data_IF_897678746686
#
_entry.id   IF_897678746686
#
_cell.length_a   1.000
_cell.length_b   1.000
_cell.length_c   1.000
_cell.angle_alpha   90.00
_cell.angle_beta   90.00
_cell.angle_gamma   90.00
#
_symmetry.space_group_name_H-M   'P 1'
#
loop_
_entity.id
_entity.type
_entity.pdbx_description
1 polymer ?
#
# COMPACT_ATOMS: atom_id res chain seq x y z
N UNK A 1 7.33 54.07 -45.68
CA UNK A 1 7.21 53.33 -44.14
C UNK A 1 8.50 53.87 -43.24
N UNK A 2 8.16 54.88 -42.08
CA UNK A 2 9.10 54.94 -41.42
C UNK A 2 10.34 54.26 -40.93
N UNK A 3 11.54 54.76 -40.93
CA UNK A 3 12.56 54.06 -40.67
C UNK A 3 12.39 53.69 -39.15
N UNK A 4 12.31 54.90 -38.03
CA UNK A 4 11.76 54.02 -37.06
C UNK A 4 10.50 52.80 -36.65
N UNK A 5 9.36 53.43 -37.49
CA UNK A 5 8.19 52.06 -37.27
C UNK A 5 9.19 51.03 -37.75
N UNK A 6 10.03 50.41 -38.82
CA UNK A 6 10.64 49.47 -38.92
C UNK A 6 11.41 48.49 -37.64
N UNK A 7 12.04 49.84 -37.28
CA UNK A 7 12.80 49.18 -35.84
C UNK A 7 11.88 49.16 -34.92
N UNK A 8 10.91 49.77 -34.83
CA UNK A 8 10.39 49.23 -33.22
C UNK A 8 9.70 47.71 -33.73
N UNK A 9 9.30 47.51 -34.83
CA UNK A 9 8.71 46.08 -35.08
C UNK A 9 9.38 45.48 -34.90
N UNK A 10 11.11 45.19 -35.14
CA UNK A 10 12.08 44.71 -35.14
C UNK A 10 12.21 44.70 -33.31
N UNK A 11 12.69 44.86 -32.79
CA UNK A 11 12.52 45.15 -31.33
C UNK A 11 11.34 44.07 -30.79
N UNK A 12 10.13 44.30 -31.26
CA UNK A 12 9.11 44.03 -30.52
C UNK A 12 8.62 42.59 -30.69
N UNK A 13 9.25 42.09 -32.25
CA UNK A 13 9.34 40.84 -32.84
C UNK A 13 10.01 39.67 -32.15
N UNK A 14 11.30 40.66 -31.75
CA UNK A 14 12.68 39.93 -30.96
C UNK A 14 12.74 39.67 -29.53
N UNK A 15 11.39 40.49 -28.89
CA UNK A 15 10.92 40.34 -27.58
C UNK A 15 10.61 39.15 -27.04
N UNK A 16 9.34 39.20 -28.16
CA UNK A 16 8.04 37.86 -28.43
C UNK A 16 8.56 36.27 -29.03
N UNK A 17 9.77 36.52 -29.71
CA UNK A 17 10.63 35.26 -30.22
C UNK A 17 11.18 34.57 -28.92
N UNK A 18 11.67 35.99 -28.25
CA UNK A 18 12.94 35.44 -26.82
C UNK A 18 11.91 35.01 -25.79
N UNK A 19 11.03 35.20 -25.51
CA UNK A 19 10.00 35.07 -24.41
C UNK A 19 9.62 33.58 -25.02
N UNK A 20 9.18 33.35 -25.86
CA UNK A 20 8.46 32.00 -26.43
C UNK A 20 9.70 30.95 -26.08
N UNK A 21 11.22 31.26 -26.93
CA UNK A 21 11.98 30.53 -26.38
C UNK A 21 12.10 29.94 -25.01
N UNK A 22 12.41 30.98 -24.22
CA UNK A 22 12.55 31.16 -22.76
C UNK A 22 11.12 29.61 -22.11
N UNK A 23 10.26 30.24 -22.79
CA UNK A 23 8.85 29.54 -22.07
C UNK A 23 9.43 27.98 -22.24
N UNK A 24 9.58 27.18 -23.82
CA UNK A 24 9.49 26.40 -24.35
C UNK A 24 11.08 25.53 -23.70
N UNK A 25 12.09 26.19 -23.39
CA UNK A 25 13.04 25.66 -22.59
C UNK A 25 12.61 25.88 -21.27
N UNK A 26 12.03 26.38 -20.56
CA UNK A 26 11.55 26.53 -18.93
C UNK A 26 10.61 24.92 -19.23
N UNK A 27 9.71 25.03 -20.12
CA UNK A 27 9.27 24.02 -19.79
C UNK A 27 9.62 22.49 -19.99
N UNK A 28 10.49 22.20 -21.09
CA UNK A 28 11.35 21.15 -21.23
C UNK A 28 12.51 20.86 -20.09
N UNK A 29 13.33 22.05 -19.17
CA UNK A 29 13.59 22.20 -18.05
C UNK A 29 12.32 21.55 -16.98
N UNK A 30 11.52 21.56 -16.79
CA UNK A 30 10.61 21.51 -15.99
C UNK A 30 10.42 20.26 -16.01
N UNK A 31 9.57 19.78 -17.27
CA UNK A 31 9.40 18.29 -17.55
C UNK A 31 10.53 16.93 -17.22
N UNK A 32 12.09 17.33 -17.39
CA UNK A 32 13.06 16.46 -17.60
C UNK A 32 13.32 16.58 -15.76
N UNK A 33 12.98 17.39 -14.83
CA UNK A 33 13.09 17.95 -13.55
C UNK A 33 11.81 17.14 -12.30
N UNK A 34 11.09 16.89 -13.18
CA UNK A 34 9.74 16.35 -12.53
C UNK A 34 10.05 14.88 -12.04
N UNK A 35 10.80 14.38 -10.76
CA UNK A 35 10.77 13.55 -10.14
C UNK A 35 9.30 12.47 -9.95
N UNK A 36 8.41 13.40 -9.85
CA UNK A 36 7.08 12.38 -9.20
C UNK A 36 6.08 12.24 -10.33
N UNK A 37 6.51 12.40 -11.87
CA UNK A 37 5.84 12.12 -12.97
C UNK A 37 5.82 10.54 -13.25
N UNK A 38 7.53 10.67 -12.71
CA UNK A 38 8.04 8.70 -13.13
C UNK A 38 7.64 7.94 -12.41
N UNK A 39 7.49 8.19 -10.79
CA UNK A 39 6.59 7.87 -9.74
C UNK A 39 5.58 7.01 -10.39
N UNK A 40 4.47 8.11 -10.58
CA UNK A 40 3.57 7.96 -11.11
C UNK A 40 3.25 7.16 -12.14
N UNK A 41 3.78 6.90 -13.10
CA UNK A 41 3.96 6.14 -14.14
C UNK A 41 4.77 4.27 -13.97
N UNK A 42 5.61 4.33 -12.94
CA UNK A 42 5.86 3.00 -12.53
C UNK A 42 4.87 2.63 -11.64
N UNK A 43 4.22 2.98 -10.56
CA UNK A 43 3.04 2.86 -9.82
C UNK A 43 1.76 2.38 -10.53
N UNK A 44 1.41 3.47 -11.94
CA UNK A 44 0.63 2.72 -12.54
C UNK A 44 0.71 1.82 -13.64
N UNK A 45 1.62 1.59 -14.02
CA UNK A 45 2.03 0.12 -14.66
C UNK A 45 2.17 -1.05 -14.11
N UNK A 46 2.90 -0.58 -12.64
CA UNK A 46 2.95 -2.06 -11.45
C UNK A 46 1.30 -2.29 -11.33
N UNK A 47 0.54 -1.36 -11.22
CA UNK A 47 -0.83 -1.44 -11.36
C UNK A 47 -1.61 -1.87 -12.20
N UNK A 48 -1.14 -1.51 -13.60
CA UNK A 48 -1.83 -2.32 -14.54
C UNK A 48 -1.36 -4.06 -14.97
N UNK A 49 0.05 -3.92 -14.58
CA UNK A 49 0.64 -5.40 -14.63
C UNK A 49 -0.38 -6.58 -13.58
N UNK A 50 -0.28 -5.93 -12.64
CA UNK A 50 -1.01 -6.48 -11.00
C UNK A 50 -2.54 -7.31 -11.31
N UNK A 51 -3.26 -6.34 -12.40
CA UNK A 51 -4.79 -6.07 -12.47
C UNK A 51 -4.83 -7.20 -13.47
N UNK A 52 -3.57 -7.44 -14.76
CA UNK A 52 -3.79 -8.31 -15.52
C UNK A 52 -3.41 -9.73 -15.00
N UNK A 53 -2.67 -9.79 -13.90
CA UNK A 53 -1.67 -11.40 -13.52
C UNK A 53 -2.51 -11.66 -12.52
N UNK A 54 -3.90 -10.55 -12.26
CA UNK A 54 -5.14 -11.02 -10.87
C UNK A 54 -6.20 -11.43 -11.16
N UNK A 55 -6.15 -11.19 -12.72
CA UNK A 55 -7.58 -11.95 -13.15
C UNK A 55 -8.41 -11.02 -12.79
N UNK A 56 -8.54 -10.00 -12.49
CA UNK A 56 -9.53 -9.06 -11.86
C UNK A 56 -10.35 -8.18 -12.50
N UNK A 57 -10.49 -8.81 -13.63
CA UNK A 57 -11.82 -8.58 -14.96
C UNK A 57 -13.15 -8.09 -14.77
N UNK A 58 -13.22 -8.22 -13.22
CA UNK A 58 -14.67 -8.00 -12.56
C UNK A 58 -14.46 -7.39 -10.95
N UNK A 59 -13.16 -6.77 -10.82
CA UNK A 59 -13.52 -5.90 -9.42
C UNK A 59 -13.41 -4.26 -9.93
N UNK A 60 -14.22 -3.57 -9.34
CA UNK A 60 -14.27 -2.05 -9.32
C UNK A 60 -13.68 -1.80 -8.70
N UNK A 61 -12.57 -0.88 -8.88
CA UNK A 61 -12.04 -0.12 -7.73
C UNK A 61 -11.48 1.23 -7.48
N UNK A 62 -11.96 1.67 -7.00
CA UNK A 62 -12.28 2.85 -6.21
C UNK A 62 -10.60 3.85 -6.28
N UNK A 63 -10.65 4.81 -6.47
CA UNK A 63 -9.38 5.82 -6.69
C UNK A 63 -8.21 5.03 -5.39
N UNK A 64 -8.74 5.63 -3.94
CA UNK A 64 -7.83 5.21 -3.04
C UNK A 64 -7.57 3.55 -3.44
N UNK A 65 -8.17 2.82 -3.42
CA UNK A 65 -8.15 1.15 -3.76
C UNK A 65 -6.79 0.99 -4.21
N UNK A 66 -7.15 2.14 -6.03
CA UNK A 66 -5.76 1.93 -7.37
C UNK A 66 -4.60 2.80 -6.56
N UNK A 67 -4.47 3.44 -5.69
CA UNK A 67 -3.22 3.36 -5.05
C UNK A 67 -2.57 2.59 -4.02
N UNK A 68 -3.19 2.10 -3.17
CA UNK A 68 -3.01 0.66 -2.56
C UNK A 68 -2.63 -0.39 -3.36
N UNK A 69 -3.17 -0.75 -4.30
CA UNK A 69 -2.81 -1.48 -5.53
C UNK A 69 -1.34 -1.59 -5.67
N UNK A 70 -0.71 -0.74 -5.49
CA UNK A 70 0.42 -0.61 -6.05
C UNK A 70 1.86 -1.77 -4.52
N UNK A 71 0.64 -1.20 -3.62
CA UNK A 71 1.77 -2.09 -2.42
C UNK A 71 1.28 -3.55 -2.53
N UNK A 72 0.27 -3.84 -3.62
CA UNK A 72 0.33 -5.47 -3.05
C UNK A 72 1.46 -6.40 -4.25
N UNK A 73 1.61 -7.36 -3.39
CA UNK A 73 2.20 -8.38 -3.34
C UNK A 73 2.21 -9.50 -4.21
N UNK A 74 2.19 -10.58 -5.28
CA UNK A 74 1.42 -11.70 -5.33
C UNK A 74 2.13 -12.57 -4.87
N UNK A 75 1.56 -13.57 -4.40
CA UNK A 75 2.63 -14.91 -3.67
C UNK A 75 3.58 -15.41 -3.89
N UNK A 76 3.50 -15.62 -5.94
CA UNK A 76 4.48 -15.61 -6.75
C UNK A 76 5.42 -14.93 -6.73
N UNK A 77 5.53 -13.76 -6.91
CA UNK A 77 6.22 -12.50 -6.58
C UNK A 77 7.05 -12.81 -5.53
N UNK A 78 6.46 -13.26 -4.20
CA UNK A 78 7.65 -13.55 -2.78
C UNK A 78 8.01 -14.58 -3.34
N UNK A 79 9.54 -14.11 -3.09
CA UNK A 79 11.10 -14.87 -2.79
C UNK A 79 11.54 -15.51 -1.60
N UNK A 80 11.08 -15.31 -0.35
CA UNK A 80 11.16 -16.07 0.29
C UNK A 80 10.60 -16.97 1.24
N UNK A 81 10.41 -18.30 1.37
CA UNK A 81 10.10 -18.90 2.31
C UNK A 81 10.46 -19.51 3.50
N UNK A 82 9.39 -20.41 4.44
CA UNK A 82 9.88 -21.10 5.20
C UNK A 82 11.45 -21.63 5.60
N UNK A 83 11.43 -21.93 4.39
CA UNK A 83 13.12 -22.93 4.50
C UNK A 83 14.67 -21.43 4.74
N UNK A 84 14.25 -20.72 3.98
CA UNK A 84 14.83 -19.10 4.24
C UNK A 84 14.92 -18.49 5.63
N UNK A 85 14.47 -18.96 6.30
CA UNK A 85 14.19 -18.93 7.58
C UNK A 85 14.94 -20.07 8.91
N UNK A 86 16.24 -19.44 9.47
CA UNK A 86 16.71 -19.92 10.53
C UNK A 86 16.62 -19.83 12.48
N UNK A 87 16.01 -21.04 12.68
CA UNK A 87 15.91 -21.09 14.18
C UNK A 87 14.64 -20.65 15.02
N UNK A 88 13.40 -20.57 14.16
CA UNK A 88 12.30 -20.28 14.91
C UNK A 88 11.12 -21.30 13.96
N UNK A 89 11.64 -22.68 14.18
CA UNK A 89 11.23 -23.62 13.99
C UNK A 89 10.02 -23.70 14.76
N UNK A 90 10.04 -23.70 15.84
CA UNK A 90 8.31 -23.51 16.96
C UNK A 90 7.43 -22.74 16.57
N UNK A 91 7.98 -21.22 15.93
CA UNK A 91 7.50 -20.24 15.79
C UNK A 91 6.38 -20.67 14.56
N UNK A 92 7.12 -20.69 13.46
CA UNK A 92 6.83 -21.17 12.20
C UNK A 92 5.74 -22.48 12.24
N UNK A 93 6.01 -23.56 13.44
CA UNK A 93 5.04 -24.01 13.59
C UNK A 93 3.60 -24.30 13.99
N UNK A 94 3.16 -22.83 14.91
CA UNK A 94 2.47 -22.00 15.78
C UNK A 94 1.72 -21.34 14.71
N UNK A 95 2.60 -20.70 13.57
CA UNK A 95 1.54 -19.95 12.07
C UNK A 95 1.57 -20.62 11.31
N UNK A 96 1.82 -21.82 11.01
CA UNK A 96 0.91 -22.87 10.41
C UNK A 96 -0.39 -23.36 10.83
N UNK A 97 0.25 -23.87 12.24
CA UNK A 97 -1.07 -24.13 12.55
C UNK A 97 -2.41 -23.22 13.24
N UNK A 98 -1.65 -22.06 13.24
CA UNK A 98 -2.44 -21.11 13.62
C UNK A 98 -3.66 -20.26 12.27
N UNK A 99 -2.50 -19.73 11.16
CA UNK A 99 -2.63 -18.86 10.20
C UNK A 99 -2.83 -20.04 9.19
N UNK A 100 -2.03 -20.78 8.51
CA UNK A 100 -2.00 -21.45 7.51
C UNK A 100 -2.96 -22.22 7.08
N UNK A 101 -3.71 -23.23 8.01
CA UNK A 101 -4.16 -24.20 8.01
C UNK A 101 -5.86 -23.54 7.64
N UNK A 102 -6.68 -22.35 8.40
CA UNK A 102 -7.50 -21.79 8.39
C UNK A 102 -7.56 -20.95 6.72
N UNK A 103 -6.61 -20.52 6.83
CA UNK A 103 -6.54 -19.95 5.23
C UNK A 103 -6.87 -20.87 3.96
N UNK A 104 -6.01 -21.55 4.51
CA UNK A 104 -5.92 -22.91 3.20
C UNK A 104 -7.51 -23.80 3.11
N UNK A 105 -7.71 -24.73 3.87
CA UNK A 105 -8.72 -25.18 4.65
C UNK A 105 -10.17 -24.66 5.16
N UNK A 106 -10.31 -23.48 4.83
CA UNK A 106 -11.78 -22.92 5.81
C UNK A 106 -13.03 -23.94 5.95
N UNK A 107 -13.35 -24.74 5.08
CA UNK A 107 -14.28 -26.14 5.27
C UNK A 107 -14.34 -26.70 6.45
N UNK A 108 -12.74 -26.95 7.27
CA UNK A 108 -12.56 -27.77 8.65
C UNK A 108 -12.57 -26.91 9.45
N UNK A 109 -13.08 -25.41 9.38
CA UNK A 109 -12.49 -24.69 10.71
C UNK A 109 -13.91 -23.73 10.35
N UNK A 110 -15.13 -24.02 9.54
CA UNK A 110 -15.91 -23.13 9.71
C UNK A 110 -17.32 -24.09 9.92
N UNK A 111 -17.28 -25.21 10.29
CA UNK A 111 -17.97 -26.07 10.72
C UNK A 111 -18.04 -26.63 12.07
N UNK A 112 -17.57 -26.07 12.86
CA UNK A 112 -17.13 -26.49 14.25
C UNK A 112 -16.62 -25.50 15.06
N UNK A 113 -18.18 -24.25 15.26
CA UNK A 113 -17.14 -23.23 16.15
C UNK A 113 -16.42 -22.17 15.67
N UNK A 114 -17.11 -20.84 15.63
CA UNK A 114 -16.68 -19.67 15.52
C UNK A 114 -15.40 -19.35 16.55
N UNK A 115 -15.00 -20.27 17.30
CA UNK A 115 -13.88 -20.34 18.43
C UNK A 115 -12.26 -20.78 17.47
N UNK A 116 -12.68 -21.56 16.30
CA UNK A 116 -11.29 -21.80 15.84
C UNK A 116 -11.07 -21.36 14.52
N UNK A 117 -11.67 -20.34 14.37
CA UNK A 117 -11.32 -19.26 12.65
C UNK A 117 -9.92 -18.66 12.99
N UNK A 118 -9.23 -18.24 11.64
CA UNK A 118 -7.93 -17.40 11.56
C UNK A 118 -8.13 -16.75 12.56
N UNK A 119 -6.92 -16.63 13.25
CA UNK A 119 -6.64 -15.48 14.45
C UNK A 119 -6.63 -14.30 13.36
N UNK A 120 -7.07 -13.26 13.91
CA UNK A 120 -7.63 -12.23 13.07
C UNK A 120 -6.19 -11.12 12.75
N UNK A 121 -5.52 -11.48 13.84
CA UNK A 121 -3.87 -10.47 13.37
C UNK A 121 -2.79 -11.49 14.25
N UNK A 122 -1.85 -11.38 13.89
CA UNK A 122 -0.45 -11.76 14.35
C UNK A 122 0.91 -10.54 14.86
N UNK A 123 0.87 -10.06 16.06
CA UNK A 123 1.65 -9.77 16.34
C UNK A 123 2.93 -10.06 16.69
N UNK A 124 4.07 -9.66 15.81
CA UNK A 124 5.66 -10.59 15.88
C UNK A 124 6.13 -9.51 16.52
N UNK A 125 6.98 -9.81 17.66
CA UNK A 125 7.83 -9.12 18.28
C UNK A 125 8.92 -9.21 18.55
N UNK A 126 10.05 -8.74 18.90
CA UNK A 126 11.45 -8.64 19.41
C UNK A 126 12.14 -7.50 18.89
N UNK A 127 13.81 -7.95 19.13
CA UNK A 127 14.82 -6.98 18.94
C UNK A 127 14.55 -6.49 17.07
N UNK A 128 15.15 -5.90 16.65
CA UNK A 128 15.25 -5.39 15.52
C UNK A 128 16.16 -6.59 14.72
N UNK A 129 16.23 -6.45 13.36
CA UNK A 129 17.24 -7.58 12.52
C UNK A 129 16.89 -9.22 12.96
N UNK A 130 15.34 -9.38 13.97
CA UNK A 130 14.96 -11.15 13.83
C UNK A 130 14.21 -11.46 12.76
N UNK A 131 14.44 -11.09 11.88
CA UNK A 131 13.57 -11.89 10.33
C UNK A 131 12.41 -11.58 10.31
N UNK A 132 11.73 -11.10 11.16
CA UNK A 132 9.98 -10.46 11.26
C UNK A 132 9.02 -10.34 9.77
N UNK A 133 9.69 -9.64 9.23
CA UNK A 133 9.32 -8.87 8.18
C UNK A 133 9.90 -10.13 7.18
N UNK A 134 10.86 -11.14 7.17
CA UNK A 134 11.04 -11.79 6.14
C UNK A 134 9.88 -13.46 6.70
N UNK A 135 9.37 -13.22 7.98
CA UNK A 135 8.85 -14.82 8.57
C UNK A 135 7.29 -14.26 7.74
N UNK A 136 6.98 -12.57 7.84
CA UNK A 136 5.66 -12.25 7.35
C UNK A 136 4.95 -12.46 5.63
N UNK A 137 6.17 -12.42 5.25
CA UNK A 137 6.84 -12.95 3.38
C UNK A 137 6.54 -14.16 3.68
N UNK A 138 7.29 -14.99 3.92
CA UNK A 138 7.25 -16.27 3.87
C UNK A 138 5.85 -16.97 3.97
N UNK A 139 5.66 -16.66 5.76
CA UNK A 139 4.04 -16.55 5.84
C UNK A 139 2.89 -16.58 4.50
N UNK A 140 2.91 -15.31 4.01
CA UNK A 140 2.03 -15.08 3.07
C UNK A 140 2.67 -15.74 1.75
N UNK A 141 3.60 -16.16 1.51
CA UNK A 141 3.93 -17.21 0.17
C UNK A 141 2.95 -18.55 0.25
N UNK A 142 3.39 -18.90 1.66
CA UNK A 142 3.06 -20.42 1.76
C UNK A 142 1.22 -20.67 2.09
N UNK A 143 0.85 -19.47 2.44
CA UNK A 143 -0.54 -19.49 2.65
C UNK A 143 -1.59 -19.01 1.01
N UNK A 144 -0.63 -19.15 0.21
CA UNK A 144 -0.73 -18.39 -1.27
C UNK A 144 -1.90 -16.73 -0.91
N UNK A 145 -1.66 -16.18 0.09
CA UNK A 145 -1.92 -15.21 0.48
C UNK A 145 -1.58 -13.93 -0.34
N UNK A 146 -2.45 -13.20 -0.85
CA UNK A 146 -1.97 -11.58 -1.02
C UNK A 146 -1.17 -10.84 -0.26
N UNK A 147 -0.28 -10.24 -0.64
CA UNK A 147 0.37 -9.65 0.71
C UNK A 147 0.44 -8.14 0.64
N UNK A 148 -0.29 -7.23 1.70
CA UNK A 148 -0.27 -5.38 0.89
C UNK A 148 0.93 -5.19 2.44
N UNK A 149 1.78 -4.56 1.96
CA UNK A 149 2.97 -4.24 2.53
C UNK A 149 2.36 -2.53 3.06
N UNK A 150 1.49 -2.57 4.11
CA UNK A 150 1.37 -1.17 4.62
C UNK A 150 2.55 -0.35 5.43
N UNK A 151 2.96 0.77 4.86
CA UNK A 151 3.95 1.82 4.78
C UNK A 151 3.11 2.81 5.58
N UNK A 152 3.34 3.75 7.20
CA UNK A 152 2.76 4.68 7.50
C UNK A 152 2.68 6.12 6.35
N UNK A 153 3.85 6.00 6.01
CA UNK A 153 3.94 7.34 4.88
C UNK A 153 3.42 7.00 3.64
N UNK A 154 2.81 6.04 3.17
CA UNK A 154 1.64 5.40 2.39
C UNK A 154 0.21 6.52 2.69
N UNK A 155 0.18 6.39 3.86
CA UNK A 155 -0.95 6.64 4.87
C UNK A 155 -0.92 8.52 4.82
N UNK A 156 -0.13 9.32 5.21
CA UNK A 156 0.10 10.55 5.73
C UNK A 156 0.40 11.05 4.13
N UNK A 157 0.67 11.21 3.43
CA UNK A 157 2.12 11.76 2.40
C UNK A 157 1.39 12.27 1.57
N UNK A 158 -0.52 12.32 1.23
CA UNK A 158 -0.90 12.65 -0.16
C UNK A 158 -1.95 13.93 0.16
N UNK A 159 -2.77 14.09 1.47
CA UNK A 159 -3.86 15.42 1.70
C UNK A 159 -4.24 14.95 3.37
N UNK A 160 -3.85 16.17 3.94
CA UNK A 160 -4.32 16.02 4.96
C UNK A 160 -5.92 16.13 5.12
N UNK A 161 -6.45 15.21 5.60
CA UNK A 161 -8.02 14.97 5.77
C UNK A 161 -8.45 13.88 4.90
N UNK A 162 -7.55 13.17 4.09
CA UNK A 162 -7.98 11.83 3.35
C UNK A 162 -7.46 10.59 3.72
N UNK A 163 -6.38 10.69 4.78
CA UNK A 163 -5.26 9.34 5.74
C UNK A 163 -6.93 8.60 6.06
N UNK A 164 -7.97 8.90 6.52
CA UNK A 164 -9.33 7.92 6.75
C UNK A 164 -9.97 7.08 5.48
N UNK A 165 -9.50 7.83 3.92
CA UNK A 165 -10.25 7.23 2.96
C UNK A 165 -8.66 6.01 2.53
N UNK A 166 -7.89 6.34 2.62
CA UNK A 166 -6.72 5.39 2.32
C UNK A 166 -6.63 4.42 3.37
N UNK A 167 -6.65 4.18 4.46
CA UNK A 167 -7.02 3.42 5.73
C UNK A 167 -8.11 2.58 5.64
N UNK A 168 -9.40 3.20 5.22
CA UNK A 168 -10.55 2.35 4.25
C UNK A 168 -10.44 1.58 3.19
N UNK A 169 -9.70 2.05 2.69
CA UNK A 169 -9.43 1.91 1.26
C UNK A 169 -8.60 0.39 1.04
N UNK A 170 -7.59 0.49 2.21
CA UNK A 170 -6.82 -1.08 2.41
C UNK A 170 -7.50 -2.20 2.96
N UNK A 171 -8.99 -1.92 3.66
CA UNK A 171 -9.33 -2.53 4.36
C UNK A 171 -10.33 -3.28 3.54
N UNK A 172 -10.90 -2.14 2.21
CA UNK A 172 -11.98 -3.00 1.75
C UNK A 172 -11.23 -2.97 -0.04
N UNK A 173 -9.99 -3.44 -0.15
CA UNK A 173 -9.36 -3.88 -1.01
C UNK A 173 -8.86 -4.80 -0.68
N UNK A 174 -8.13 -5.28 0.57
CA UNK A 174 -8.16 -6.66 1.05
C UNK A 174 -9.02 -7.70 1.37
N UNK A 175 -10.51 -7.24 1.61
CA UNK A 175 -11.33 -8.09 1.41
C UNK A 175 -11.83 -8.15 -0.07
N UNK A 176 -11.94 -7.60 -1.27
CA UNK A 176 -12.08 -7.85 -2.52
C UNK A 176 -11.00 -8.58 -3.26
N UNK A 177 -9.74 -8.86 -2.34
CA UNK A 177 -8.64 -9.44 -2.87
C UNK A 177 -8.32 -10.52 -2.19
N UNK A 178 -9.13 -11.22 -1.03
CA UNK A 178 -9.43 -12.35 -0.56
C UNK A 178 -8.66 -13.61 -0.93
N UNK A 179 -8.00 -14.69 -0.70
CA UNK A 179 -6.82 -14.11 0.34
C UNK A 179 -5.78 -13.23 0.78
N UNK A 180 -6.12 -12.78 1.92
CA UNK A 180 -4.88 -11.30 1.88
C UNK A 180 -4.48 -11.40 3.29
N UNK A 181 -2.89 -10.88 3.29
CA UNK A 181 -2.50 -10.89 5.00
C UNK A 181 -1.56 -9.03 4.79
N UNK A 182 -2.20 -8.60 5.57
CA UNK A 182 -1.80 -6.96 5.77
C UNK A 182 -0.88 -6.92 6.41
N UNK A 183 0.53 -6.35 6.57
CA UNK A 183 1.84 -6.29 6.62
C UNK A 183 1.94 -4.66 7.56
N UNK A 184 1.94 -4.45 8.36
CA UNK A 184 2.12 -3.87 9.05
C UNK A 184 3.66 -3.08 9.58
N UNK A 185 4.35 -2.83 8.94
CA UNK A 185 5.77 -2.60 9.75
C UNK A 185 5.58 -1.48 10.43
N UNK A 186 6.65 -1.54 11.27
CA UNK A 186 6.93 -0.50 12.86
C UNK A 186 5.73 0.16 13.17
N UNK A 187 4.64 -0.79 13.67
CA UNK A 187 3.19 -0.75 14.19
C UNK A 187 3.30 0.10 15.88
N UNK A 188 4.38 -0.24 16.35
CA UNK A 188 4.84 0.87 17.58
C UNK A 188 4.27 2.41 17.22
N UNK A 189 4.85 2.83 15.91
CA UNK A 189 5.13 4.14 15.59
C UNK A 189 3.64 4.45 15.63
N UNK A 190 3.09 3.96 14.65
CA UNK A 190 1.34 3.87 14.57
C UNK A 190 1.00 4.11 16.15
N UNK A 191 1.02 3.08 17.12
CA UNK A 191 0.70 3.43 18.41
C UNK A 191 1.18 3.84 19.19
N UNK A 192 1.99 4.81 19.35
CA UNK A 192 2.90 5.56 20.02
C UNK A 192 1.82 6.62 21.17
N UNK A 193 2.02 6.18 22.46
CA UNK A 193 0.98 6.94 23.68
C UNK A 193 0.84 8.47 23.25
N UNK A 194 -0.55 8.18 23.20
CA UNK A 194 -0.80 9.93 23.05
C UNK A 194 -0.20 11.14 23.82
N UNK A 195 1.08 12.01 22.93
CA UNK A 195 1.53 13.03 23.19
C UNK A 195 0.91 14.18 23.25
N UNK A 196 0.78 15.12 24.09
CA UNK A 196 0.32 16.82 24.02
C UNK A 196 0.21 17.07 22.21
N UNK A 197 1.65 17.05 21.65
CA UNK A 197 1.99 17.30 20.49
C UNK A 197 1.50 16.44 19.46
N UNK A 198 0.56 14.80 19.44
CA UNK A 198 0.33 14.68 18.34
C UNK A 198 -0.84 15.34 17.83
N UNK A 199 -0.51 15.38 16.09
CA UNK A 199 -1.64 15.21 15.04
C UNK A 199 -2.87 14.91 15.39
N UNK A 200 -3.64 15.70 15.56
CA UNK A 200 -5.46 14.89 15.56
C UNK A 200 -5.51 14.48 14.08
N UNK A 201 -5.03 14.47 13.44
CA UNK A 201 -4.94 13.61 11.95
C UNK A 201 -4.31 12.13 11.87
N UNK A 202 -3.23 12.07 12.85
CA UNK A 202 -3.12 10.71 13.18
C UNK A 202 -3.73 10.17 14.16
N UNK A 203 -4.52 10.98 15.14
CA UNK A 203 -5.38 10.02 16.31
C UNK A 203 -6.80 10.00 15.34
N UNK A 204 -7.55 10.47 15.01
CA UNK A 204 -8.61 10.09 13.77
C UNK A 204 -8.48 8.60 13.28
N UNK A 205 -6.70 8.57 12.15
CA UNK A 205 -6.73 7.68 11.67
C UNK A 205 -6.05 6.36 12.12
N UNK A 206 -6.06 6.62 13.86
CA UNK A 206 -6.04 5.17 14.60
C UNK A 206 -7.09 4.74 14.69
N UNK A 207 -7.77 5.77 15.28
CA UNK A 207 -9.28 5.44 15.61
C UNK A 207 -10.42 4.40 14.39
N UNK A 208 -10.23 5.28 13.24
CA UNK A 208 -10.93 4.62 11.90
C UNK A 208 -10.10 3.38 11.68
N UNK A 209 -8.71 2.79 11.55
CA UNK A 209 -8.03 1.81 11.75
C UNK A 209 -8.70 -0.18 12.73
N UNK A 210 -8.43 1.27 13.59
CA UNK A 210 -8.96 -0.02 14.84
C UNK A 210 -10.65 -0.58 14.43
N UNK A 211 -11.42 0.72 14.36
CA UNK A 211 -13.11 0.58 13.85
C UNK A 211 -12.85 -0.42 12.73
N UNK A 212 -12.46 -0.28 11.72
CA UNK A 212 -11.97 -1.25 10.81
C UNK A 212 -11.91 -2.50 10.97
N UNK A 213 -10.59 -2.65 11.91
CA UNK A 213 -9.86 -3.66 12.31
C UNK A 213 -11.10 -4.89 13.18
N UNK A 214 -11.78 -3.98 14.06
CA UNK A 214 -13.26 -4.64 14.92
C UNK A 214 -14.40 -5.40 13.96
N UNK A 215 -14.71 -4.20 12.90
CA UNK A 215 -15.58 -4.61 12.20
C UNK A 215 -15.15 -5.97 10.88
N UNK A 216 -13.79 -6.18 10.67
CA UNK A 216 -13.29 -7.43 10.04
C UNK A 216 -13.09 -8.47 11.14
N UNK A 217 -12.64 -8.21 12.46
CA UNK A 217 -12.81 -9.41 13.41
C UNK A 217 -14.27 -9.96 13.42
N UNK A 218 -15.22 -9.82 13.31
CA UNK A 218 -16.24 -9.83 13.74
C UNK A 218 -17.13 -10.66 12.63
N UNK A 219 -16.41 -10.49 11.42
CA UNK A 219 -16.87 -11.47 10.74
C UNK A 219 -16.16 -12.91 10.22
N UNK A 220 -16.86 -13.78 10.46
CA UNK A 220 -16.34 -15.11 10.68
C UNK A 220 -16.10 -15.67 9.01
N UNK A 221 -16.66 -15.48 7.93
CA UNK A 221 -16.18 -15.43 6.64
C UNK A 221 -14.89 -15.14 6.30
N UNK A 222 -14.35 -13.99 6.48
CA UNK A 222 -13.39 -13.08 6.43
C UNK A 222 -12.12 -13.75 6.44
N UNK A 223 -11.25 -13.61 4.90
CA UNK A 223 -10.07 -14.36 4.93
C UNK A 223 -8.89 -13.40 4.66
N UNK A 224 -8.90 -12.39 5.43
CA UNK A 224 -7.91 -10.79 5.71
C UNK A 224 -7.70 -11.48 7.17
N UNK A 225 -6.00 -11.58 7.06
CA UNK A 225 -5.39 -11.14 8.45
C UNK A 225 -4.55 -9.58 8.30
#
# INVERSE_FOLDING_TARGET
MNPTTKKIISEVSMLILTQVVVFIGFRYLVNKFDPQSDQKKQAQEKSKTLTNKLQLKNITLNEYEKIIMGEVILPDDLKVTFSDIGGLDDIIGELKESVIYPLNHPQLFSSTMDLFGSPKGVLLYGPPGCGKTMLAKALAKESRARFINLHLSTLMDKWFGESNRLVKAVFTLADKLQPTIIFIDEIDSLFRTRESRDHEATSMMKAEFMSLWDGLATDSGNRVL
#
